data_IF_140710426461
#
_entry.id   IF_140710426461
#
_cell.length_a   1.000
_cell.length_b   1.000
_cell.length_c   1.000
_cell.angle_alpha   90.00
_cell.angle_beta   90.00
_cell.angle_gamma   90.00
#
_symmetry.space_group_name_H-M   'P 1'
#
loop_
_entity.id
_entity.type
_entity.pdbx_description
1 polymer ?
#
# COMPACT_ATOMS: atom_id res chain seq x y z
N UNK A 1 5.95 4.43 1.71
CA UNK A 1 4.96 4.49 1.36
C UNK A 1 4.79 5.50 0.53
N UNK A 2 3.45 5.61 -0.53
CA UNK A 2 4.11 6.39 -1.83
C UNK A 2 2.34 6.87 -2.25
N UNK A 3 2.33 8.10 -1.53
CA UNK A 3 0.49 8.41 -1.67
C UNK A 3 0.10 8.57 -3.18
N UNK A 4 -1.03 7.93 -3.74
CA UNK A 4 -1.58 8.01 -5.02
C UNK A 4 -2.54 9.54 -4.83
N UNK A 5 -2.85 10.19 -5.93
CA UNK A 5 -3.72 11.12 -6.11
C UNK A 5 -5.25 10.84 -6.26
N UNK A 6 -6.48 10.19 -5.28
CA UNK A 6 -7.74 10.06 -5.64
C UNK A 6 -8.88 11.50 -5.45
N UNK A 7 -9.49 11.11 -6.04
CA UNK A 7 -11.24 11.42 -6.12
C UNK A 7 -11.68 11.37 -4.74
N UNK A 8 -11.68 10.39 -4.91
CA UNK A 8 -12.22 9.62 -2.97
C UNK A 8 -11.78 10.22 -2.03
N UNK A 9 -10.72 10.82 -1.66
CA UNK A 9 -9.97 11.67 -1.02
C UNK A 9 -11.17 12.54 0.01
N UNK A 10 -11.42 12.19 1.13
CA UNK A 10 -12.23 12.72 1.71
C UNK A 10 -13.87 12.47 1.62
N UNK A 11 -14.22 11.37 0.17
CA UNK A 11 -15.30 11.58 0.43
C UNK A 11 -16.22 10.42 1.57
N UNK A 12 -17.62 10.59 1.71
CA UNK A 12 -17.95 10.03 3.07
C UNK A 12 -18.70 8.89 2.53
N UNK A 13 -18.97 7.73 2.85
CA UNK A 13 -19.51 6.78 2.87
C UNK A 13 -20.15 6.16 4.28
N UNK A 14 -20.98 5.00 3.62
CA UNK A 14 -21.49 3.71 5.05
C UNK A 14 -20.43 2.72 4.52
N UNK A 15 -19.99 2.52 5.99
CA UNK A 15 -18.76 1.16 5.50
C UNK A 15 -19.17 0.14 4.78
N UNK A 16 -20.61 -0.16 5.36
CA UNK A 16 -21.07 -1.10 4.59
C UNK A 16 -21.24 -1.31 3.22
N UNK A 17 -21.62 0.14 2.14
CA UNK A 17 -21.90 0.29 1.07
C UNK A 17 -19.86 0.00 0.70
N UNK A 18 -19.16 0.54 1.28
CA UNK A 18 -17.73 0.26 0.66
C UNK A 18 -17.19 -0.90 0.76
N UNK A 19 -17.87 -1.53 1.70
CA UNK A 19 -17.16 -3.13 1.83
C UNK A 19 -18.53 -3.76 0.50
N UNK A 20 -19.45 -3.73 0.07
CA UNK A 20 -19.93 -4.40 -1.34
C UNK A 20 -19.33 -4.05 -2.41
N UNK A 21 -18.80 -2.79 -2.36
CA UNK A 21 -17.83 -2.52 -3.37
C UNK A 21 -16.48 -3.04 -4.02
N UNK A 22 -15.79 -2.59 -2.73
CA UNK A 22 -14.63 -2.63 -2.89
C UNK A 22 -13.80 -4.83 -2.57
N UNK A 23 -15.04 -5.18 -1.55
CA UNK A 23 -14.54 -6.76 -1.51
C UNK A 23 -14.98 -7.77 -2.11
N UNK A 24 -15.55 -7.64 -3.49
CA UNK A 24 -15.59 -8.43 -4.89
C UNK A 24 -14.79 -8.31 -5.58
N UNK A 25 -14.02 -6.62 -5.96
CA UNK A 25 -12.42 -6.57 -6.28
C UNK A 25 -11.67 -6.62 -6.02
N UNK A 26 -11.91 -7.76 -4.56
CA UNK A 26 -10.41 -7.92 -3.97
C UNK A 26 -9.41 -7.06 -2.63
N UNK A 27 -10.00 -6.24 -2.13
CA UNK A 27 -9.81 -5.29 -1.20
C UNK A 27 -10.09 -5.94 0.29
N UNK A 28 -9.35 -6.31 1.33
CA UNK A 28 -9.40 -7.17 2.23
C UNK A 28 -9.52 -5.57 3.09
N UNK A 29 -10.50 -5.83 4.33
CA UNK A 29 -10.37 -4.68 5.61
C UNK A 29 -8.77 -5.47 6.45
N UNK A 30 -8.07 -4.64 6.18
CA UNK A 30 -6.34 -5.17 6.39
C UNK A 30 -6.54 -4.82 8.07
N UNK A 31 -5.30 -5.92 8.67
CA UNK A 31 -4.47 -5.73 9.75
C UNK A 31 -4.04 -4.30 10.33
N UNK A 32 -4.80 -3.36 11.07
CA UNK A 32 -4.60 -2.59 11.60
C UNK A 32 -5.59 -1.17 12.08
N UNK A 33 -6.44 -1.96 12.67
CA UNK A 33 -7.86 -1.63 13.25
C UNK A 33 -8.03 -0.70 14.35
N UNK A 34 -8.05 0.99 14.84
CA UNK A 34 -8.72 0.85 15.78
C UNK A 34 -10.19 1.54 16.03
N UNK A 35 -10.52 1.57 16.99
CA UNK A 35 -11.94 2.17 17.02
C UNK A 35 -12.31 2.73 15.83
N UNK A 36 -11.72 3.83 15.66
CA UNK A 36 -11.99 5.15 14.90
C UNK A 36 -11.51 4.77 13.45
N UNK A 37 -10.59 4.16 12.95
CA UNK A 37 -9.67 3.73 12.03
C UNK A 37 -9.72 2.55 11.54
N UNK A 38 -9.72 2.35 10.18
CA UNK A 38 -9.71 1.07 9.24
C UNK A 38 -8.79 1.54 7.91
N UNK A 39 -8.38 0.54 7.11
CA UNK A 39 -7.95 0.63 5.94
C UNK A 39 -8.41 -0.76 4.78
N UNK A 40 -8.71 0.09 3.71
CA UNK A 40 -8.67 -1.76 2.33
C UNK A 40 -7.58 -1.66 1.63
N UNK A 41 -7.13 -3.15 2.19
CA UNK A 41 -6.09 -3.71 1.19
C UNK A 41 -6.31 -3.97 -0.09
N UNK A 42 -5.61 -3.52 -1.06
CA UNK A 42 -5.35 -4.72 -2.02
C UNK A 42 -4.13 -5.42 -2.33
N UNK A 43 -4.09 -6.58 -2.33
CA UNK A 43 -2.59 -7.29 -2.60
C UNK A 43 -2.14 -7.37 -3.94
N UNK A 44 -0.95 -6.78 -4.24
CA UNK A 44 -0.76 -6.71 -5.42
C UNK A 44 0.52 -7.06 -5.99
N UNK A 45 1.24 -8.08 -5.44
CA UNK A 45 2.16 -8.90 -5.04
C UNK A 45 3.06 -8.89 -3.55
N UNK A 46 3.43 -10.53 -3.75
CA UNK A 46 4.29 -11.00 -2.55
C UNK A 46 5.69 -11.26 -2.59
N UNK A 47 6.10 -11.38 -4.44
CA UNK A 47 7.46 -11.89 -4.86
C UNK A 47 8.52 -11.68 -3.85
N UNK A 48 8.93 -10.11 -3.69
CA UNK A 48 9.96 -9.51 -3.76
C UNK A 48 9.74 -8.79 -2.78
N UNK A 49 8.92 -9.30 -1.24
CA UNK A 49 8.28 -8.57 -0.37
C UNK A 49 6.96 -7.96 -0.57
N UNK A 50 6.03 -7.35 0.66
CA UNK A 50 4.90 -7.14 0.19
C UNK A 50 4.22 -6.31 -0.66
N UNK A 51 3.18 -5.86 -1.07
CA UNK A 51 3.16 -4.79 -2.13
C UNK A 51 1.53 -4.71 -1.68
N UNK A 52 0.78 -3.69 -1.15
CA UNK A 52 -0.40 -3.41 -1.14
C UNK A 52 -0.50 -1.51 -1.67
N UNK A 53 -2.24 -1.99 -2.35
CA UNK A 53 -2.61 -0.61 -2.23
C UNK A 53 -3.21 -0.65 -1.15
N UNK A 54 -2.84 0.52 -0.39
CA UNK A 54 -3.86 0.64 0.82
C UNK A 54 -4.93 1.75 0.71
N UNK A 55 -5.87 1.89 1.45
CA UNK A 55 -7.33 2.92 1.26
C UNK A 55 -7.77 2.78 2.51
N UNK A 56 -6.70 3.96 3.13
CA UNK A 56 -7.19 4.50 4.66
C UNK A 56 -8.83 5.12 4.63
N UNK A 57 -9.52 5.20 5.92
CA UNK A 57 -10.45 5.29 6.19
C UNK A 57 -10.52 5.99 8.07
N UNK A 58 -11.43 6.67 8.08
CA UNK A 58 -11.71 7.22 9.82
C UNK A 58 -13.09 6.83 9.75
N UNK A 59 -13.59 6.75 10.94
CA UNK A 59 -14.92 7.07 11.19
C UNK A 59 -15.24 8.32 11.46
N UNK A 60 -16.45 8.78 10.59
CA UNK A 60 -16.80 10.55 11.32
C UNK A 60 -18.26 10.53 11.85
N UNK A 61 -18.75 9.22 11.85
CA UNK A 61 -20.19 9.14 12.27
C UNK A 61 -20.43 7.71 12.76
N UNK A 62 -20.46 7.31 13.81
CA UNK A 62 -20.24 5.74 14.98
C UNK A 62 -19.30 5.91 15.22
N UNK A 63 -19.35 4.17 15.58
CA UNK A 63 -18.07 3.14 15.15
C UNK A 63 -18.25 2.17 14.74
N UNK A 64 -16.63 1.81 14.41
CA UNK A 64 -16.23 1.13 13.14
C UNK A 64 -17.01 -0.47 13.46
N UNK A 65 -17.80 -0.71 14.72
CA UNK A 65 -18.32 -1.84 14.74
C UNK A 65 -19.61 -2.35 15.13
N UNK A 66 -20.26 -0.77 14.58
CA UNK A 66 -22.01 -0.61 14.58
C UNK A 66 -22.20 -0.76 13.45
N UNK A 67 -23.20 -1.33 13.08
CA UNK A 67 -23.81 -1.61 11.80
C UNK A 67 -24.53 -0.19 11.36
N UNK A 68 -23.65 0.69 10.44
CA UNK A 68 -24.36 2.19 9.31
C UNK A 68 -23.47 3.00 9.78
N UNK A 69 -22.43 3.18 10.21
CA UNK A 69 -21.17 4.22 10.57
C UNK A 69 -21.00 4.11 9.32
N UNK A 70 -20.55 5.70 9.20
CA UNK A 70 -20.12 6.51 8.14
C UNK A 70 -18.48 7.03 8.22
N UNK A 71 -18.28 6.46 7.27
CA UNK A 71 -16.46 6.78 7.25
C UNK A 71 -15.81 7.70 6.35
N UNK A 72 -14.92 8.25 6.72
CA UNK A 72 -14.32 9.07 5.55
C UNK A 72 -12.68 8.29 5.12
N UNK A 73 -12.53 8.16 3.86
CA UNK A 73 -11.84 8.12 2.89
C UNK A 73 -10.53 8.99 2.66
N UNK A 74 -9.52 8.13 3.11
CA UNK A 74 -8.27 9.23 3.33
C UNK A 74 -7.20 8.22 1.68
N UNK A 75 -6.42 9.57 2.01
CA UNK A 75 -5.30 9.60 0.52
C UNK A 75 -4.71 7.51 0.54
N UNK A 76 -5.12 7.42 -0.37
CA UNK A 76 -4.74 5.69 -1.00
C UNK A 76 -3.16 6.18 -1.08
N UNK A 77 -2.56 4.89 -1.22
CA UNK A 77 -1.13 4.79 -0.67
C UNK A 77 -0.58 3.61 -1.02
N UNK A 78 0.49 3.29 -2.11
CA UNK A 78 1.71 2.20 -2.00
C UNK A 78 2.16 1.98 -0.66
N UNK A 79 1.38 0.96 0.11
CA UNK A 79 2.60 0.39 1.12
C UNK A 79 3.73 -1.04 0.20
N UNK A 80 4.37 -0.56 0.39
CA UNK A 80 5.81 -1.44 -0.18
C UNK A 80 7.00 -1.72 0.92
N UNK A 81 7.11 -2.96 1.62
CA UNK A 81 8.25 -3.82 1.98
C UNK A 81 8.63 -4.97 1.29
N UNK A 82 9.77 -4.35 1.15
CA UNK A 82 11.24 -5.43 0.55
C UNK A 82 11.61 -5.85 1.50
N UNK A 83 12.19 -7.58 1.25
CA UNK A 83 12.79 -8.42 2.20
C UNK A 83 14.38 -7.41 2.11
N UNK A 84 14.35 -7.03 2.92
CA UNK A 84 16.15 -6.75 3.04
C UNK A 84 16.88 -8.16 3.59
N UNK A 85 17.76 -8.84 2.33
CA UNK A 85 18.15 -10.08 2.88
C UNK A 85 19.48 -9.33 3.48
N UNK A 86 19.07 -9.80 4.90
CA UNK A 86 20.47 -9.73 5.81
C UNK A 86 21.94 -9.95 5.00
N UNK A 87 22.11 -9.77 4.07
CA UNK A 87 23.67 -9.66 3.54
C UNK A 87 24.40 -8.94 4.27
N UNK A 88 24.79 -9.05 5.82
CA UNK A 88 25.90 -8.51 6.36
C UNK A 88 26.05 -9.58 7.90
N UNK A 89 26.80 -10.59 8.25
CA UNK A 89 26.99 -11.65 8.80
C UNK A 89 28.30 -12.48 8.44
N UNK A 90 28.83 -12.28 7.49
CA UNK A 90 30.37 -12.80 6.91
C UNK A 90 31.35 -11.89 6.23
N UNK A 91 31.35 -11.02 7.54
CA UNK A 91 33.07 -10.28 7.22
C UNK A 91 33.78 -11.08 7.69
N UNK A 92 34.59 -12.23 7.01
CA UNK A 92 35.19 -12.98 6.90
C UNK A 92 36.72 -12.34 7.76
N UNK A 93 36.43 -11.96 8.49
CA UNK A 93 37.88 -10.81 9.66
C UNK A 93 39.32 -11.24 8.95
N UNK A 94 39.92 -11.75 7.74
CA UNK A 94 41.08 -12.38 7.47
C UNK A 94 41.20 -11.34 6.28
N UNK A 95 40.54 -10.57 5.61
CA UNK A 95 40.65 -9.43 4.33
C UNK A 95 41.23 -8.56 4.74
N UNK A 96 41.03 -7.59 5.74
CA UNK A 96 41.42 -6.53 6.24
C UNK A 96 42.70 -5.68 5.10
N UNK A 97 43.48 -6.79 4.45
CA UNK A 97 45.17 -6.45 3.72
C UNK A 97 45.44 -5.85 2.70
N UNK A 98 44.09 -6.18 1.77
CA UNK A 98 44.70 -5.42 -0.12
C UNK A 98 43.87 -5.50 -0.79
N UNK A 99 43.38 -4.35 -1.03
CA UNK A 99 42.35 -4.53 -2.44
C UNK A 99 41.36 -2.84 -2.85
N UNK A 100 41.86 -2.13 -2.82
CA UNK A 100 41.50 -0.71 -3.10
C UNK A 100 40.92 -0.21 -4.39
N UNK A 101 39.99 -1.51 -5.27
CA UNK A 101 39.61 -1.05 -6.66
C UNK A 101 38.36 -2.04 -6.92
N UNK A 102 37.27 -1.34 -7.15
CA UNK A 102 36.29 -1.54 -7.72
C UNK A 102 35.23 -2.70 -6.94
N UNK A 103 34.90 -2.11 -5.68
CA UNK A 103 33.66 -2.52 -4.91
C UNK A 103 32.74 -1.04 -4.78
N UNK A 104 32.69 -0.19 -5.15
CA UNK A 104 31.69 0.70 -5.31
C UNK A 104 30.96 1.05 -7.35
N UNK A 105 30.22 -0.13 -7.70
CA UNK A 105 29.62 0.07 -9.19
C UNK A 105 28.44 -0.44 -8.83
N UNK A 106 27.93 -0.25 -7.67
CA UNK A 106 26.24 -1.01 -7.30
C UNK A 106 24.82 0.31 -8.00
N UNK A 107 24.82 -0.75 -8.64
CA UNK A 107 23.27 0.01 -9.50
C UNK A 107 22.39 1.35 -8.78
N UNK A 108 22.56 2.39 -9.28
CA UNK A 108 22.07 3.13 -8.47
C UNK A 108 20.68 3.35 -7.55
N UNK A 109 20.31 2.64 -8.10
CA UNK A 109 18.50 1.75 -7.10
C UNK A 109 17.86 1.04 -7.62
N UNK A 110 18.01 -0.27 -7.36
CA UNK A 110 17.48 -1.29 -8.63
C UNK A 110 15.77 -1.21 -7.39
N UNK A 111 16.00 -0.79 -6.65
CA UNK A 111 14.57 -0.18 -5.98
C UNK A 111 13.38 0.55 -6.51
N UNK A 112 14.05 1.38 -7.48
CA UNK A 112 13.36 2.43 -8.35
C UNK A 112 12.59 2.16 -8.97
N UNK A 113 13.02 0.95 -9.74
CA UNK A 113 11.87 1.05 -10.88
C UNK A 113 11.40 -0.09 -10.15
N UNK A 114 11.03 -1.24 -9.44
CA UNK A 114 10.54 -1.83 -8.13
C UNK A 114 9.47 -0.87 -8.23
N UNK A 115 9.62 0.08 -7.39
CA UNK A 115 9.08 1.26 -6.67
C UNK A 115 7.98 1.65 -7.90
N UNK A 116 8.55 1.95 -8.67
CA UNK A 116 7.71 2.31 -10.29
C UNK A 116 6.47 1.66 -10.74
N UNK A 117 7.41 0.01 -11.22
CA UNK A 117 6.08 -0.79 -11.75
C UNK A 117 4.92 -0.48 -9.89
N UNK A 118 4.63 -1.04 -8.95
CA UNK A 118 3.81 -0.69 -8.23
C UNK A 118 3.02 0.52 -8.15
N UNK A 119 3.59 1.63 -8.50
CA UNK A 119 2.86 3.17 -8.33
C UNK A 119 2.11 3.12 -9.75
N UNK A 120 2.78 2.82 -10.84
CA UNK A 120 1.83 2.67 -11.67
C UNK A 120 0.99 1.48 -11.57
N UNK A 121 0.95 0.46 -11.19
CA UNK A 121 -0.38 -0.56 -10.98
C UNK A 121 -1.51 0.09 -9.82
N UNK A 122 -0.47 0.99 -8.70
CA UNK A 122 -1.71 1.34 -8.02
C UNK A 122 -2.54 2.35 -8.64
N UNK A 123 -2.04 3.29 -9.55
CA UNK A 123 -2.81 4.22 -9.84
C UNK A 123 -3.72 3.32 -11.10
N UNK A 124 -3.92 2.86 -11.59
CA UNK A 124 -4.65 1.80 -12.49
C UNK A 124 -5.92 1.08 -11.29
N UNK A 125 -5.68 0.72 -10.29
CA UNK A 125 -6.44 0.72 -9.37
C UNK A 125 -7.25 1.49 -8.67
N UNK A 126 -7.05 3.24 -8.37
CA UNK A 126 -7.39 4.14 -7.94
C UNK A 126 -8.29 4.28 -8.89
N UNK A 127 -8.34 4.36 -10.05
CA UNK A 127 -9.05 4.93 -11.47
C UNK A 127 -10.35 4.17 -11.43
N UNK A 128 -10.45 2.83 -11.27
CA UNK A 128 -11.06 1.68 -11.14
C UNK A 128 -12.30 1.72 -10.04
N UNK A 129 -11.72 1.81 -8.86
CA UNK A 129 -12.19 2.40 -7.73
C UNK A 129 -13.38 3.57 -8.02
N UNK A 130 -11.94 4.47 -8.34
CA UNK A 130 -12.93 5.87 -8.56
C UNK A 130 -14.42 5.83 -9.97
N UNK A 131 -13.80 4.89 -10.87
CA UNK A 131 -14.99 4.65 -11.74
C UNK A 131 -16.59 3.71 -11.18
N UNK A 132 -15.87 3.12 -10.13
CA UNK A 132 -17.00 2.08 -9.48
C UNK A 132 -17.88 3.05 -8.50
N UNK A 133 -17.64 4.70 -7.87
CA UNK A 133 -18.15 5.00 -7.33
C UNK A 133 -18.74 6.03 -7.83
N UNK A 134 -18.21 6.86 -9.08
CA UNK A 134 -18.62 8.11 -9.67
C UNK A 134 -19.47 7.95 -11.14
N UNK A 135 -18.82 6.73 -11.78
CA UNK A 135 -19.44 6.27 -12.69
C UNK A 135 -20.82 5.12 -12.81
N UNK A 136 -21.02 4.45 -11.82
CA UNK A 136 -21.69 3.29 -11.79
C UNK A 136 -23.29 3.75 -11.85
N UNK A 137 -24.11 3.84 -12.85
CA UNK A 137 -25.42 3.56 -13.38
C UNK A 137 -25.60 1.78 -12.57
#
# INVERSE_FOLDING_TARGET
>A
MIPIQSKLEGCTYALYKLEEVMKPLGYSIGGNWDYDKGCFDYKIDEEEGYQFLRVPFTAVDGELDVPGVIVRLETPYILSHVYQDELDDNVNALTAGTSGLDQFAEPQDPDGDVKRKYVNIGKVLVQELENHFFNGE
#
